data_IF_559713154841
#
_entry.id   IF_559713154841
#
_cell.length_a   1.000
_cell.length_b   1.000
_cell.length_c   1.000
_cell.angle_alpha   90.00
_cell.angle_beta   90.00
_cell.angle_gamma   90.00
#
_symmetry.space_group_name_H-M   'P 1'
#
loop_
_entity.id
_entity.type
_entity.pdbx_description
1 polymer ?
#
# COMPACT_ATOMS: atom_id res chain seq x y z
N UNK A 1 -11.76 9.03 62.19
CA UNK A 1 -11.12 10.00 61.55
C UNK A 1 -10.01 9.80 61.51
N UNK A 2 -9.61 10.23 59.91
CA UNK A 2 -10.25 10.26 58.70
C UNK A 2 -9.75 9.78 57.26
N UNK A 3 -10.85 9.43 56.44
CA UNK A 3 -10.45 8.78 55.33
C UNK A 3 -10.07 10.02 54.28
N UNK A 4 -9.25 10.20 52.92
CA UNK A 4 -9.68 10.86 52.29
C UNK A 4 -9.12 10.23 50.97
N UNK A 5 -10.64 9.92 50.02
CA UNK A 5 -10.33 9.35 48.87
C UNK A 5 -9.17 10.10 47.58
N UNK A 6 -8.88 9.40 46.30
CA UNK A 6 -8.19 10.34 45.32
C UNK A 6 -9.23 10.95 44.76
N UNK A 7 -9.27 12.00 43.97
CA UNK A 7 -9.65 12.99 43.26
C UNK A 7 -10.28 12.18 41.85
N UNK A 8 -11.33 12.56 41.33
CA UNK A 8 -11.51 12.22 39.72
C UNK A 8 -11.50 13.73 39.23
N UNK A 9 -10.84 13.45 37.66
CA UNK A 9 -10.56 14.84 37.03
C UNK A 9 -11.44 14.43 35.83
N UNK A 10 -12.41 15.19 35.48
CA UNK A 10 -13.14 15.56 34.74
C UNK A 10 -13.00 15.89 32.93
N UNK A 11 -13.99 14.85 32.69
CA UNK A 11 -13.57 15.35 30.82
C UNK A 11 -14.54 16.66 30.52
N UNK A 12 -13.77 17.08 29.79
CA UNK A 12 -13.75 18.36 29.51
C UNK A 12 -13.92 18.07 27.33
N UNK A 13 -15.20 18.58 27.22
CA UNK A 13 -15.64 18.70 25.59
C UNK A 13 -14.96 20.16 24.99
N UNK A 14 -14.08 19.26 23.93
CA UNK A 14 -14.17 20.78 22.40
C UNK A 14 -14.81 20.39 21.61
N UNK A 15 -15.71 21.22 21.45
CA UNK A 15 -16.49 21.59 20.25
C UNK A 15 -15.49 22.25 19.32
N UNK A 16 -15.26 21.79 18.14
CA UNK A 16 -14.77 22.60 16.78
C UNK A 16 -15.27 23.63 16.15
N UNK A 17 -15.19 24.60 16.51
CA UNK A 17 -15.85 26.11 15.07
C UNK A 17 -15.84 25.72 13.99
N UNK A 18 -16.82 25.91 13.12
CA UNK A 18 -16.64 25.74 11.51
C UNK A 18 -16.78 27.05 11.26
N UNK A 19 -16.04 27.70 10.97
CA UNK A 19 -15.90 29.31 10.20
C UNK A 19 -15.53 28.91 8.06
N UNK A 20 -16.39 29.15 7.70
CA UNK A 20 -16.62 29.22 6.32
C UNK A 20 -16.04 30.44 5.95
N UNK A 21 -14.73 30.17 4.85
CA UNK A 21 -14.52 30.87 4.13
C UNK A 21 -15.20 31.69 2.87
N UNK A 22 -15.65 32.56 2.75
CA UNK A 22 -16.40 33.51 1.37
C UNK A 22 -15.15 33.35 0.47
N UNK A 23 -16.35 32.78 -0.47
CA UNK A 23 -15.31 32.98 -2.13
C UNK A 23 -16.18 33.79 -2.92
N UNK A 24 -16.07 35.43 -3.30
CA UNK A 24 -16.85 36.49 -4.07
C UNK A 24 -16.35 35.66 -5.53
N UNK A 25 -17.07 35.61 -6.73
CA UNK A 25 -17.12 35.96 -8.17
C UNK A 25 -18.58 36.31 -8.35
N UNK A 26 -18.13 37.72 -8.88
CA UNK A 26 -18.78 38.32 -9.46
C UNK A 26 -19.11 38.39 -11.40
N UNK A 27 -20.21 38.16 -11.63
CA UNK A 27 -20.43 38.99 -12.82
C UNK A 27 -19.83 38.30 -14.13
N UNK A 28 -20.58 38.01 -15.19
CA UNK A 28 -21.27 38.83 -16.91
C UNK A 28 -22.60 38.02 -16.91
N UNK A 29 -22.97 39.23 -17.47
CA UNK A 29 -24.36 39.24 -18.10
C UNK A 29 -24.31 39.03 -19.55
N UNK A 30 -25.83 38.25 -19.87
CA UNK A 30 -26.34 37.97 -21.21
C UNK A 30 -27.39 37.61 -21.80
N UNK A 31 -28.51 38.23 -22.46
CA UNK A 31 -29.12 38.02 -23.16
C UNK A 31 -29.88 36.79 -23.63
N UNK A 32 -31.41 36.64 -23.46
CA UNK A 32 -32.28 35.88 -23.77
C UNK A 32 -32.97 36.05 -25.29
N UNK A 33 -33.12 34.75 -25.79
CA UNK A 33 -34.17 35.11 -27.16
C UNK A 33 -33.46 34.19 -28.76
N UNK A 34 -34.21 33.42 -29.01
CA UNK A 34 -34.79 33.37 -30.10
C UNK A 34 -34.32 32.14 -31.15
N UNK A 35 -34.78 31.46 -31.72
CA UNK A 35 -35.37 30.57 -32.99
C UNK A 35 -36.61 29.79 -32.56
N UNK A 36 -37.69 30.36 -33.70
CA UNK A 36 -39.24 29.54 -33.62
C UNK A 36 -39.05 29.07 -35.12
N UNK A 37 -39.09 28.15 -35.70
CA UNK A 37 -40.04 28.42 -37.02
C UNK A 37 -40.62 26.87 -37.05
N UNK A 38 -41.77 26.89 -37.12
CA UNK A 38 -42.95 26.51 -38.26
C UNK A 38 -42.66 24.96 -38.88
N UNK A 39 -43.53 24.18 -38.64
CA UNK A 39 -44.40 23.80 -39.42
C UNK A 39 -45.87 23.36 -38.94
N UNK A 40 -46.81 23.67 -39.24
CA UNK A 40 -48.39 22.88 -38.84
C UNK A 40 -48.80 22.72 -40.85
N UNK A 41 -49.17 21.26 -40.60
CA UNK A 41 -50.04 20.91 -41.75
C UNK A 41 -50.14 19.30 -41.63
N UNK A 42 -50.94 18.56 -40.97
CA UNK A 42 -51.25 17.27 -41.55
C UNK A 42 -53.01 16.52 -41.12
N UNK A 43 -53.59 16.71 -41.74
CA UNK A 43 -54.81 16.32 -41.67
C UNK A 43 -55.08 15.24 -41.37
N UNK A 44 -56.41 14.45 -40.76
CA UNK A 44 -56.25 13.37 -40.28
C UNK A 44 -56.91 12.42 -41.40
N UNK A 45 -56.05 10.95 -41.63
CA UNK A 45 -57.17 9.42 -42.04
C UNK A 45 -56.68 8.84 -40.87
N UNK A 46 -57.54 7.88 -40.55
CA UNK A 46 -58.38 7.03 -39.90
C UNK A 46 -57.13 5.79 -40.29
N UNK A 47 -56.63 5.07 -39.11
CA UNK A 47 -56.16 3.88 -38.86
C UNK A 47 -56.73 3.13 -37.87
N UNK A 48 -57.39 1.96 -38.36
CA UNK A 48 -58.06 0.75 -37.46
C UNK A 48 -57.24 0.48 -36.00
N UNK A 49 -58.49 0.53 -35.19
CA UNK A 49 -57.73 -0.32 -34.00
C UNK A 49 -57.50 -1.56 -33.77
N UNK A 50 -55.78 -2.17 -33.77
CA UNK A 50 -55.07 -3.50 -33.85
C UNK A 50 -55.02 -3.23 -32.37
N UNK A 51 -54.82 -4.59 -31.25
CA UNK A 51 -55.08 -4.61 -30.07
C UNK A 51 -52.84 -4.91 -29.29
N UNK A 52 -53.16 -3.82 -28.27
CA UNK A 52 -52.00 -3.52 -27.37
C UNK A 52 -51.61 -5.19 -26.78
N UNK A 53 -51.66 -6.09 -27.44
CA UNK A 53 -51.17 -7.26 -26.37
C UNK A 53 -49.74 -8.17 -27.32
N UNK A 54 -48.98 -7.38 -28.11
CA UNK A 54 -48.07 -8.78 -28.64
C UNK A 54 -46.55 -7.81 -28.89
N UNK A 55 -46.67 -6.43 -27.97
CA UNK A 55 -45.48 -5.66 -27.88
C UNK A 55 -44.56 -5.90 -26.61
N UNK A 56 -45.53 -6.50 -25.85
CA UNK A 56 -44.49 -6.24 -23.94
C UNK A 56 -43.82 -7.26 -23.87
N UNK A 57 -43.87 -8.60 -24.39
CA UNK A 57 -43.31 -9.64 -24.26
C UNK A 57 -41.92 -9.89 -25.09
N UNK A 58 -41.44 -8.69 -25.96
CA UNK A 58 -40.26 -8.76 -26.82
C UNK A 58 -39.57 -7.75 -25.80
N UNK A 59 -39.72 -7.01 -25.03
CA UNK A 59 -38.99 -5.82 -24.44
C UNK A 59 -38.15 -6.01 -23.55
N UNK A 60 -39.13 -7.18 -22.74
CA UNK A 60 -38.58 -7.12 -21.32
C UNK A 60 -37.58 -8.93 -21.36
N UNK A 61 -37.25 -9.30 -22.79
CA UNK A 61 -36.28 -10.48 -22.96
C UNK A 61 -35.24 -9.58 -23.65
N UNK A 62 -35.10 -8.42 -23.73
CA UNK A 62 -33.94 -7.64 -24.29
C UNK A 62 -33.50 -6.94 -22.56
N UNK A 63 -34.04 -6.69 -21.59
CA UNK A 63 -33.99 -6.25 -20.64
C UNK A 63 -33.47 -7.04 -19.34
N UNK A 64 -33.78 -9.00 -19.99
CA UNK A 64 -33.49 -9.15 -18.53
C UNK A 64 -31.87 -9.96 -18.60
N UNK A 65 -31.13 -9.04 -19.68
CA UNK A 65 -29.73 -9.78 -20.34
C UNK A 65 -28.90 -8.61 -19.93
N UNK A 66 -29.49 -7.00 -19.88
CA UNK A 66 -28.62 -5.85 -19.58
C UNK A 66 -28.30 -5.59 -17.82
N UNK A 67 -28.98 -6.83 -16.87
CA UNK A 67 -28.53 -6.13 -15.61
C UNK A 67 -28.01 -7.49 -14.64
N UNK A 68 -27.81 -8.20 -15.57
CA UNK A 68 -26.07 -8.57 -15.02
C UNK A 68 -25.37 -8.02 -14.47
N UNK A 69 -24.90 -7.16 -13.22
CA UNK A 69 -24.16 -6.41 -12.62
C UNK A 69 -22.88 -7.15 -12.88
N UNK A 70 -21.92 -6.78 -13.77
CA UNK A 70 -20.52 -6.87 -13.96
C UNK A 70 -20.13 -6.51 -12.51
N UNK A 71 -20.26 -7.91 -11.61
CA UNK A 71 -18.81 -8.49 -10.86
C UNK A 71 -17.79 -8.74 -11.32
N UNK A 72 -17.14 -7.46 -12.16
CA UNK A 72 -16.04 -7.70 -13.35
C UNK A 72 -15.09 -8.53 -12.58
N UNK A 73 -14.90 -9.58 -13.41
CA UNK A 73 -13.55 -10.58 -13.24
C UNK A 73 -12.41 -9.60 -13.33
N UNK A 74 -11.83 -9.37 -12.01
CA UNK A 74 -10.69 -8.63 -12.12
C UNK A 74 -9.83 -9.11 -13.16
N UNK A 75 -8.69 -8.07 -13.63
CA UNK A 75 -7.89 -8.59 -14.84
C UNK A 75 -6.65 -9.52 -14.28
N UNK A 76 -6.20 -10.73 -15.03
CA UNK A 76 -5.00 -11.36 -14.23
C UNK A 76 -3.87 -10.06 -15.02
N UNK A 77 -3.10 -9.87 -13.86
CA UNK A 77 -2.13 -8.77 -13.97
C UNK A 77 -1.24 -10.06 -14.59
N UNK A 78 -0.05 -9.26 -15.49
CA UNK A 78 0.63 -10.34 -16.08
C UNK A 78 2.26 -9.87 -16.09
N UNK A 79 2.84 -9.09 -15.22
CA UNK A 79 4.08 -8.35 -14.69
C UNK A 79 3.63 -8.42 -13.16
N UNK A 80 5.38 -8.57 -12.13
CA UNK A 80 5.35 -8.34 -10.95
C UNK A 80 5.98 -9.60 -10.30
N UNK A 81 6.55 -9.41 -9.39
CA UNK A 81 7.86 -11.12 -8.83
C UNK A 81 6.88 -12.31 -8.98
N UNK A 82 5.43 -12.42 -8.55
CA UNK A 82 4.65 -14.06 -9.19
C UNK A 82 4.65 -14.35 -10.28
N UNK A 83 4.75 -13.02 -11.33
CA UNK A 83 5.05 -13.25 -12.94
C UNK A 83 6.75 -13.32 -13.71
N UNK A 84 7.29 -13.44 -12.51
CA UNK A 84 8.90 -13.81 -12.72
C UNK A 84 9.35 -12.45 -12.87
N UNK A 85 9.24 -11.15 -12.32
CA UNK A 85 9.95 -9.82 -12.14
C UNK A 85 10.41 -9.68 -11.31
N UNK A 86 11.98 -10.17 -11.41
CA UNK A 86 12.94 -10.20 -10.03
C UNK A 86 13.32 -8.91 -9.75
N UNK A 87 13.04 -8.42 -8.46
CA UNK A 87 13.30 -6.87 -7.95
C UNK A 87 14.63 -6.71 -7.12
N UNK A 88 15.13 -5.28 -7.26
CA UNK A 88 16.08 -5.82 -6.05
C UNK A 88 15.32 -4.50 -5.05
N UNK A 89 15.85 -5.40 -4.07
CA UNK A 89 14.54 -4.38 -2.99
C UNK A 89 15.80 -4.21 -1.58
N UNK A 90 15.30 -3.50 -1.17
CA UNK A 90 15.84 -2.78 0.49
C UNK A 90 14.19 -2.16 0.97
N UNK A 91 13.89 -3.12 2.54
CA UNK A 91 13.35 -2.60 3.15
C UNK A 91 13.75 -1.59 4.45
N UNK A 92 13.17 -0.53 4.32
CA UNK A 92 13.36 0.33 5.57
C UNK A 92 12.07 0.84 6.27
N UNK A 93 12.68 -0.49 7.55
CA UNK A 93 11.28 -0.17 8.85
C UNK A 93 11.38 -0.21 9.88
N UNK A 94 10.21 0.77 10.87
CA UNK A 94 10.88 1.15 12.35
C UNK A 94 10.20 -0.41 13.06
N UNK A 95 10.42 -1.70 12.89
CA UNK A 95 9.86 -2.74 13.35
C UNK A 95 10.69 -3.02 14.50
N UNK A 96 9.64 -3.16 15.79
CA UNK A 96 9.92 -2.65 16.80
C UNK A 96 9.83 -1.73 17.70
N UNK A 97 9.47 -0.54 16.99
CA UNK A 97 8.99 0.59 17.22
C UNK A 97 7.58 0.98 17.65
N UNK A 98 6.80 1.61 17.61
CA UNK A 98 5.43 1.84 17.83
C UNK A 98 4.17 1.11 17.83
N UNK A 99 4.08 0.44 16.52
CA UNK A 99 3.14 -0.80 15.70
C UNK A 99 3.17 -2.13 16.04
N UNK A 100 3.11 -3.06 16.36
CA UNK A 100 3.28 -4.62 16.27
C UNK A 100 3.76 -4.50 14.67
N UNK A 101 2.83 -3.96 13.47
CA UNK A 101 2.39 -4.64 12.21
C UNK A 101 3.82 -4.61 11.24
N UNK A 102 4.69 -3.38 11.26
CA UNK A 102 5.81 -3.83 10.57
C UNK A 102 6.59 -5.63 10.73
N UNK A 103 6.10 -6.77 12.16
CA UNK A 103 6.69 -7.65 12.54
C UNK A 103 6.02 -8.41 11.34
N UNK A 104 4.15 -8.43 11.50
CA UNK A 104 3.08 -8.73 10.46
C UNK A 104 3.94 -8.58 8.98
N UNK A 105 4.56 -7.34 8.79
CA UNK A 105 4.96 -7.04 7.15
C UNK A 105 5.91 -8.13 6.67
N UNK A 106 7.04 -7.73 7.90
CA UNK A 106 8.28 -8.83 7.71
C UNK A 106 8.11 -9.96 7.69
N UNK A 107 6.75 -10.72 8.02
CA UNK A 107 6.93 -12.08 8.33
C UNK A 107 6.34 -12.61 6.58
N UNK A 108 5.38 -11.57 6.33
CA UNK A 108 4.54 -11.64 4.89
C UNK A 108 5.83 -11.17 3.80
N UNK A 109 6.85 -10.54 3.77
CA UNK A 109 8.04 -9.90 3.35
C UNK A 109 8.97 -11.22 2.80
N UNK A 110 9.12 -11.96 4.30
CA UNK A 110 10.36 -13.03 4.16
C UNK A 110 9.33 -14.46 3.60
N UNK A 111 7.93 -14.77 3.52
CA UNK A 111 7.85 -15.86 2.93
C UNK A 111 7.68 -15.73 1.20
N UNK A 112 7.82 -14.73 0.57
CA UNK A 112 7.80 -14.10 -0.75
C UNK A 112 9.45 -13.84 -1.19
N UNK A 113 10.49 -14.14 -0.35
CA UNK A 113 12.32 -13.28 0.03
C UNK A 113 12.67 -14.17 -1.21
N UNK A 114 11.78 -15.57 -2.29
CA UNK A 114 12.74 -16.28 -3.37
C UNK A 114 12.37 -15.36 -4.37
N UNK A 115 10.89 -14.45 -4.47
CA UNK A 115 10.94 -13.84 -5.83
C UNK A 115 11.89 -12.39 -5.87
N UNK A 116 12.18 -12.14 -4.32
CA UNK A 116 13.24 -10.80 -4.85
C UNK A 116 14.51 -10.91 -4.55
N UNK A 117 16.07 -10.29 -5.03
CA UNK A 117 17.07 -9.67 -4.74
C UNK A 117 16.92 -8.78 -3.29
N UNK A 118 16.85 -9.42 -2.33
CA UNK A 118 16.78 -8.90 -1.12
C UNK A 118 18.36 -7.98 -0.83
N UNK A 119 18.40 -6.80 -0.81
CA UNK A 119 19.63 -6.14 -1.01
C UNK A 119 19.71 -5.41 0.18
N UNK A 120 18.97 -5.27 0.82
CA UNK A 120 18.79 -4.51 2.43
C UNK A 120 17.82 -4.53 3.20
N UNK A 121 17.93 -5.08 4.68
CA UNK A 121 16.94 -5.26 5.97
C UNK A 121 17.35 -3.81 7.10
N UNK A 122 16.96 -2.51 6.81
CA UNK A 122 17.05 -1.60 7.42
C UNK A 122 16.31 -1.28 8.62
N UNK A 123 16.74 -1.19 9.57
CA UNK A 123 15.74 -0.84 10.93
C UNK A 123 16.17 0.97 11.43
N UNK A 124 15.44 1.30 10.65
CA UNK A 124 15.17 2.92 10.96
C UNK A 124 14.01 3.51 12.25
N UNK A 125 14.23 4.60 12.21
CA UNK A 125 13.31 5.33 13.12
C UNK A 125 11.68 5.14 13.25
N UNK A 126 11.20 5.35 14.08
CA UNK A 126 11.49 6.22 15.22
C UNK A 126 11.44 5.10 16.82
N UNK A 127 11.68 5.61 17.87
CA UNK A 127 11.46 4.95 19.19
C UNK A 127 12.54 3.74 19.38
N UNK A 128 11.80 2.46 19.73
CA UNK A 128 12.59 1.20 20.13
C UNK A 128 13.06 0.57 19.25
N UNK A 129 12.53 0.44 17.46
CA UNK A 129 12.77 -0.12 16.64
C UNK A 129 14.14 -0.47 16.36
N UNK A 130 14.47 -1.14 16.57
CA UNK A 130 16.55 -1.87 15.77
C UNK A 130 16.40 -2.64 15.34
N UNK A 131 17.92 -2.89 14.51
CA UNK A 131 18.06 -4.07 13.51
C UNK A 131 17.87 -5.57 14.27
N UNK A 132 18.13 -5.51 15.58
CA UNK A 132 17.91 -6.91 16.42
C UNK A 132 16.19 -7.33 16.48
N UNK A 133 15.39 -6.08 15.94
CA UNK A 133 13.96 -6.37 15.94
C UNK A 133 14.17 -7.42 14.44
N UNK A 134 14.48 -7.14 13.54
CA UNK A 134 14.31 -7.84 12.39
C UNK A 134 15.17 -9.32 12.15
N UNK A 135 16.34 -8.84 13.25
CA UNK A 135 17.03 -10.12 13.63
C UNK A 135 15.66 -11.63 14.09
N UNK A 136 15.25 -11.05 15.07
CA UNK A 136 14.23 -11.74 15.82
C UNK A 136 12.96 -12.77 14.70
N UNK A 137 12.79 -11.89 13.61
CA UNK A 137 11.76 -12.20 12.72
C UNK A 137 12.58 -13.11 11.98
N UNK A 138 13.87 -12.86 10.78
CA UNK A 138 15.27 -13.95 10.85
C UNK A 138 15.39 -14.96 11.46
N UNK A 139 15.05 -15.03 12.61
CA UNK A 139 15.10 -16.52 13.92
C UNK A 139 14.06 -16.96 13.79
N UNK A 140 13.00 -16.49 13.34
CA UNK A 140 11.57 -17.34 12.96
C UNK A 140 11.98 -17.70 11.63
N UNK A 141 11.92 -17.07 10.49
CA UNK A 141 12.49 -17.30 9.16
C UNK A 141 13.92 -18.53 9.31
N UNK A 142 14.38 -18.49 10.05
CA UNK A 142 15.66 -19.78 9.92
C UNK A 142 15.14 -20.99 10.25
N UNK A 143 13.91 -21.34 11.38
CA UNK A 143 13.43 -22.36 11.58
C UNK A 143 12.78 -23.28 10.64
N UNK A 144 11.94 -22.07 9.72
CA UNK A 144 11.08 -22.76 8.53
C UNK A 144 11.84 -22.97 7.30
N UNK A 145 12.87 -22.05 7.48
CA UNK A 145 14.32 -22.17 6.34
C UNK A 145 14.09 -23.42 5.43
N UNK A 146 14.65 -24.96 6.08
CA UNK A 146 14.53 -26.00 5.30
C UNK A 146 13.52 -26.55 4.51
N UNK A 147 11.77 -26.28 4.74
CA UNK A 147 10.68 -26.00 4.16
C UNK A 147 10.53 -25.39 3.12
N UNK A 148 10.94 -24.00 3.10
CA UNK A 148 10.77 -22.78 2.29
C UNK A 148 11.95 -23.52 1.23
N UNK A 149 12.80 -23.56 1.22
CA UNK A 149 14.27 -24.05 0.21
C UNK A 149 13.55 -25.33 -0.76
N UNK A 150 12.88 -26.46 -0.29
CA UNK A 150 11.91 -27.18 -0.80
C UNK A 150 10.78 -27.03 -2.06
N UNK A 151 10.55 -25.66 -1.76
CA UNK A 151 9.66 -24.66 -2.73
C UNK A 151 9.89 -24.42 -3.47
N UNK A 152 11.43 -23.41 -3.06
CA UNK A 152 12.39 -22.53 -4.73
C UNK A 152 13.60 -22.70 -3.54
N UNK A 153 14.93 -22.88 -4.58
CA UNK A 153 16.47 -22.63 -4.18
C UNK A 153 16.95 -21.36 -4.08
N UNK A 154 15.34 -20.06 -4.73
CA UNK A 154 15.65 -19.00 -4.47
C UNK A 154 15.62 -18.27 -2.99
N UNK A 155 15.46 -18.67 -2.42
CA UNK A 155 14.77 -18.42 -0.84
C UNK A 155 16.16 -18.31 -0.05
N UNK A 156 16.37 -16.99 0.15
CA UNK A 156 18.02 -16.73 0.82
C UNK A 156 17.87 -17.52 2.13
N UNK A 157 19.53 -17.73 2.32
CA UNK A 157 19.45 -18.46 3.30
C UNK A 157 19.67 -17.20 5.02
N UNK A 158 19.18 -17.90 5.76
CA UNK A 158 19.01 -17.00 7.24
C UNK A 158 20.69 -16.22 7.27
N UNK A 159 21.61 -16.52 6.85
CA UNK A 159 23.06 -15.90 6.81
C UNK A 159 23.01 -15.12 5.90
N UNK A 160 22.22 -15.19 4.93
CA UNK A 160 22.10 -13.82 3.56
C UNK A 160 21.59 -12.87 4.22
N UNK A 161 20.46 -13.34 4.77
CA UNK A 161 19.16 -12.38 5.36
C UNK A 161 20.32 -11.57 6.50
N UNK A 162 20.44 -12.14 7.15
CA UNK A 162 21.38 -11.23 8.30
C UNK A 162 22.53 -10.35 8.20
N UNK A 163 23.09 -10.85 7.03
CA UNK A 163 24.53 -10.29 6.39
C UNK A 163 24.02 -8.88 6.02
N UNK A 164 22.62 -8.53 4.96
CA UNK A 164 22.05 -7.62 4.65
C UNK A 164 21.18 -6.97 5.62
N UNK A 165 21.12 -7.21 7.37
CA UNK A 165 20.22 -6.20 8.07
C UNK A 165 21.25 -5.18 8.61
N UNK A 166 21.05 -4.17 8.79
CA UNK A 166 21.67 -3.08 8.85
C UNK A 166 20.84 -2.21 9.85
N UNK A 167 21.80 -1.39 10.65
CA UNK A 167 20.75 -0.35 11.54
C UNK A 167 21.36 1.28 10.88
N UNK A 168 19.92 1.62 10.19
CA UNK A 168 19.90 3.01 9.96
C UNK A 168 19.96 3.95 11.06
N UNK A 169 19.05 5.43 11.24
CA UNK A 169 19.10 6.29 11.82
C UNK A 169 18.08 5.50 13.16
N UNK A 170 18.54 6.23 14.18
CA UNK A 170 17.76 5.99 15.64
C UNK A 170 16.91 6.79 15.78
N UNK A 171 17.14 8.20 15.24
CA UNK A 171 16.14 9.21 15.36
C UNK A 171 15.81 10.32 14.12
N UNK A 172 14.71 10.46 13.56
CA UNK A 172 14.06 11.09 12.82
C UNK A 172 15.00 12.24 12.27
N UNK A 173 14.90 13.00 10.93
CA UNK A 173 16.13 14.10 10.60
C UNK A 173 15.63 15.08 11.65
N UNK A 174 16.47 15.95 11.78
CA UNK A 174 16.32 17.56 12.27
C UNK A 174 15.77 18.45 10.96
N UNK A 175 15.39 19.40 11.81
CA UNK A 175 14.46 20.42 10.45
C UNK A 175 15.32 20.62 9.19
N UNK A 176 16.30 20.40 8.95
CA UNK A 176 16.77 20.52 7.93
C UNK A 176 16.56 19.26 7.01
N UNK A 177 16.35 18.08 7.27
CA UNK A 177 15.68 16.96 6.85
C UNK A 177 17.07 16.03 6.56
N UNK A 178 17.81 16.25 6.88
CA UNK A 178 19.42 14.88 6.72
C UNK A 178 20.01 15.65 7.96
N UNK A 179 21.18 14.78 7.85
CA UNK A 179 22.09 14.88 9.32
C UNK A 179 23.34 14.44 8.71
N UNK A 180 23.76 13.48 10.08
CA UNK A 180 25.02 12.43 9.53
C UNK A 180 25.11 10.99 8.51
N UNK A 181 25.84 10.73 7.98
CA UNK A 181 25.53 9.12 7.36
C UNK A 181 25.53 8.27 8.52
N UNK A 182 24.33 7.41 8.14
CA UNK A 182 24.30 6.12 8.93
C UNK A 182 24.56 4.79 8.13
N UNK A 183 24.60 3.46 9.31
CA UNK A 183 24.92 2.72 8.35
C UNK A 183 23.88 2.45 7.09
N UNK A 184 22.87 2.61 7.52
CA UNK A 184 21.44 2.63 6.46
C UNK A 184 21.25 2.90 5.17
N UNK A 185 21.78 4.33 5.31
CA UNK A 185 21.80 5.48 4.28
C UNK A 185 23.21 5.10 3.47
N UNK A 186 24.38 4.89 4.26
CA UNK A 186 25.47 4.10 3.77
C UNK A 186 25.61 3.07 2.75
N UNK A 187 24.38 2.18 3.14
CA UNK A 187 24.08 0.73 2.58
C UNK A 187 23.41 1.16 1.21
N UNK A 188 22.25 2.30 0.94
CA UNK A 188 21.53 2.74 0.25
C UNK A 188 22.02 2.83 -0.79
N UNK A 189 22.58 3.92 -0.58
CA UNK A 189 23.90 4.30 -1.69
C UNK A 189 24.91 3.86 -2.52
N UNK A 190 25.31 2.49 -1.52
CA UNK A 190 26.34 1.76 -1.95
C UNK A 190 25.47 0.65 -3.02
N UNK A 191 24.56 0.22 -2.55
CA UNK A 191 23.89 -0.73 -3.47
C UNK A 191 22.94 0.02 -4.55
N UNK A 192 22.24 1.23 -4.58
CA UNK A 192 21.93 2.24 -5.59
C UNK A 192 23.24 2.67 -6.56
N UNK A 193 24.67 2.41 -6.22
CA UNK A 193 25.44 3.01 -6.77
C UNK A 193 26.00 1.51 -7.42
N UNK A 194 25.77 0.59 -7.20
CA UNK A 194 26.39 -1.14 -7.41
C UNK A 194 26.42 -1.35 -9.16
N UNK A 195 26.01 -0.47 -10.23
CA UNK A 195 26.01 -0.49 -11.32
C UNK A 195 25.47 -1.59 -11.82
N UNK A 196 24.00 -2.11 -11.15
CA UNK A 196 23.10 -3.31 -11.85
C UNK A 196 22.29 -1.89 -12.29
N UNK A 197 22.01 -3.10 -14.04
CA UNK A 197 21.12 -1.53 -14.87
C UNK A 197 19.51 -1.91 -14.17
N UNK A 198 18.94 -2.83 -13.66
CA UNK A 198 17.35 -2.55 -12.94
C UNK A 198 18.03 -1.56 -11.41
N UNK A 199 16.22 -0.58 -11.74
CA UNK A 199 16.18 -0.36 -10.29
C UNK A 199 16.47 -0.67 -9.04
N UNK A 200 16.43 -0.17 -7.98
CA UNK A 200 16.56 -0.38 -6.80
C UNK A 200 15.34 0.31 -6.14
N UNK A 201 14.18 -0.85 -5.50
CA UNK A 201 13.27 -0.01 -4.65
C UNK A 201 13.42 -0.24 -3.07
N UNK A 202 13.34 0.89 -2.46
CA UNK A 202 13.49 0.91 -1.10
C UNK A 202 11.48 1.37 -1.06
N UNK A 203 11.54 0.23 0.00
CA UNK A 203 9.97 0.25 0.42
C UNK A 203 10.19 0.64 1.81
N UNK A 204 9.84 2.06 2.40
CA UNK A 204 9.99 2.81 3.07
C UNK A 204 8.60 2.65 4.14
N UNK A 205 8.67 1.66 5.23
CA UNK A 205 7.83 1.55 6.13
C UNK A 205 7.45 1.96 7.67
N UNK A 206 8.96 2.74 7.85
CA UNK A 206 9.49 3.95 8.91
C UNK A 206 9.59 4.97 8.27
N UNK A 207 10.58 5.94 9.11
CA UNK A 207 10.79 7.05 8.65
C UNK A 207 12.11 6.89 7.48
N UNK A 208 11.68 7.73 6.32
CA UNK A 208 12.34 8.02 5.06
C UNK A 208 13.46 8.77 5.37
N UNK A 209 14.25 9.17 6.42
CA UNK A 209 15.50 9.82 6.93
C UNK A 209 16.91 8.96 6.19
N UNK A 210 17.01 7.96 6.37
CA UNK A 210 18.01 6.92 5.78
C UNK A 210 18.11 7.28 4.06
N UNK A 211 17.14 7.47 3.47
CA UNK A 211 16.77 7.75 2.23
C UNK A 211 17.55 9.33 1.99
N UNK A 212 16.72 9.51 2.67
CA UNK A 212 16.91 11.54 2.56
C UNK A 212 18.66 11.80 3.15
N UNK A 213 18.96 10.66 3.51
CA UNK A 213 20.48 11.36 4.01
C UNK A 213 20.97 10.19 2.64
N UNK A 214 21.47 9.31 2.08
CA UNK A 214 21.35 9.21 1.22
C UNK A 214 21.43 9.62 -0.47
N UNK A 215 20.56 10.03 -0.45
CA UNK A 215 20.16 11.23 -1.56
C UNK A 215 21.14 12.45 -1.57
N UNK A 216 21.06 12.73 -0.33
CA UNK A 216 21.44 14.05 0.63
C UNK A 216 23.68 13.79 0.06
N UNK A 217 23.77 12.75 0.53
CA UNK A 217 24.98 12.31 0.07
C UNK A 217 25.21 11.85 -1.19
N UNK A 218 24.81 11.47 -1.94
CA UNK A 218 24.93 11.55 -3.19
C UNK A 218 23.99 11.16 -4.09
N UNK A 219 23.17 12.90 -4.80
CA UNK A 219 21.90 13.08 -5.66
C UNK A 219 21.92 12.18 -7.03
N UNK A 220 23.31 11.39 -7.29
CA UNK A 220 23.17 10.67 -8.80
C UNK A 220 22.53 9.53 -8.91
N UNK A 221 22.41 9.16 -7.00
CA UNK A 221 22.02 7.69 -7.23
C UNK A 221 20.40 7.83 -7.45
N UNK A 222 19.47 8.79 -7.41
CA UNK A 222 18.11 9.05 -7.53
C UNK A 222 17.87 8.23 -9.27
N UNK A 223 18.53 8.25 -9.85
CA UNK A 223 18.06 7.38 -11.88
C UNK A 223 17.99 6.34 -11.04
N UNK A 224 18.48 5.18 -10.09
CA UNK A 224 18.27 3.85 -10.04
C UNK A 224 17.27 4.08 -8.47
N UNK A 225 16.69 4.71 -8.13
CA UNK A 225 15.75 4.69 -7.01
C UNK A 225 14.44 4.28 -7.45
N UNK A 226 13.92 3.88 -6.55
CA UNK A 226 12.48 3.92 -6.52
C UNK A 226 11.94 3.48 -5.45
N UNK A 227 10.97 4.81 -4.73
CA UNK A 227 11.01 4.75 -3.32
C UNK A 227 9.44 4.80 -3.25
N UNK A 228 9.02 3.70 -2.93
CA UNK A 228 7.68 3.72 -2.10
C UNK A 228 7.41 3.52 -0.32
N UNK A 229 7.04 4.73 0.10
CA UNK A 229 6.74 4.72 1.02
C UNK A 229 5.28 5.08 2.01
N UNK A 230 5.11 4.39 3.32
CA UNK A 230 4.08 4.85 4.09
C UNK A 230 3.64 5.89 4.14
N UNK A 231 3.18 6.70 2.90
CA UNK A 231 2.98 8.16 3.56
C UNK A 231 2.87 8.64 4.66
N UNK A 232 1.11 8.36 5.30
CA UNK A 232 0.68 9.21 6.59
C UNK A 232 1.61 8.96 7.65
N UNK A 233 2.58 8.01 7.92
CA UNK A 233 3.54 7.77 9.10
C UNK A 233 4.71 8.86 8.61
N UNK A 234 5.37 9.06 7.31
CA UNK A 234 6.48 10.04 7.37
C UNK A 234 5.91 11.72 7.37
N UNK A 235 4.24 11.32 7.12
CA UNK A 235 4.44 12.96 7.28
C UNK A 235 3.86 13.64 8.32
N UNK A 236 3.67 12.73 9.29
CA UNK A 236 3.38 12.75 10.65
C UNK A 236 4.03 13.17 11.74
N UNK A 237 5.53 11.86 11.42
CA UNK A 237 6.78 11.11 12.19
C UNK A 237 8.35 11.60 11.49
N UNK A 238 8.26 12.30 10.65
CA UNK A 238 9.61 12.19 9.81
C UNK A 238 9.60 13.41 8.55
N UNK A 239 8.73 14.11 8.88
CA UNK A 239 8.16 15.72 8.59
C UNK A 239 9.48 16.21 7.61
N UNK A 240 10.31 16.33 8.32
CA UNK A 240 11.55 16.87 8.18
C UNK A 240 12.12 16.07 6.63
N UNK A 241 12.72 15.21 6.92
CA UNK A 241 13.34 14.31 5.34
C UNK A 241 12.32 14.28 4.52
N UNK A 242 11.00 13.46 4.93
CA UNK A 242 9.87 13.46 3.77
C UNK A 242 10.16 15.56 2.96
N UNK A 243 10.04 16.51 4.02
CA UNK A 243 9.60 17.58 2.91
C UNK A 243 11.05 18.11 2.40
N UNK A 244 12.27 18.00 2.94
CA UNK A 244 13.68 18.08 2.38
C UNK A 244 13.69 17.48 1.02
N UNK A 245 13.28 16.29 0.64
CA UNK A 245 13.41 15.36 -0.18
C UNK A 245 11.93 15.67 -1.00
N UNK A 246 11.13 16.29 -0.88
CA UNK A 246 10.08 16.48 -1.91
C UNK A 246 10.07 17.69 -2.27
N UNK A 247 10.72 18.92 -1.71
CA UNK A 247 11.46 20.25 -2.10
C UNK A 247 12.30 20.27 -3.04
N UNK A 248 13.67 19.58 -2.56
CA UNK A 248 14.79 19.88 -3.24
C UNK A 248 15.18 18.64 -3.84
N UNK A 249 14.37 17.57 -4.04
CA UNK A 249 14.68 16.55 -5.20
C UNK A 249 13.57 15.99 -5.48
N UNK A 250 12.75 16.97 -6.13
CA UNK A 250 11.70 17.16 -7.12
C UNK A 250 11.52 15.67 -7.66
N UNK A 251 13.11 15.31 -8.88
CA UNK A 251 13.27 14.51 -9.76
C UNK A 251 13.32 12.95 -9.28
N UNK A 252 13.20 12.86 -7.80
CA UNK A 252 13.28 11.78 -7.79
C UNK A 252 12.56 10.85 -7.72
N UNK A 253 12.14 9.97 -7.98
CA UNK A 253 10.99 8.62 -8.72
C UNK A 253 10.11 8.12 -7.04
N UNK A 254 9.15 8.72 -6.74
CA UNK A 254 8.88 8.20 -5.09
C UNK A 254 6.46 8.01 -5.59
N UNK A 255 6.48 6.94 -4.68
CA UNK A 255 5.16 7.26 -4.86
C UNK A 255 4.97 6.90 -3.11
N UNK A 256 4.26 7.94 -3.08
CA UNK A 256 3.72 8.39 -1.29
C UNK A 256 2.32 7.93 -1.22
N UNK A 257 1.87 6.90 -0.52
CA UNK A 257 0.72 5.77 -0.36
C UNK A 257 0.38 6.29 0.93
N UNK A 258 -0.42 7.39 1.30
CA UNK A 258 -1.03 8.17 2.40
C UNK A 258 -1.99 7.48 3.32
N UNK A 259 -2.88 6.69 2.48
CA UNK A 259 -3.97 5.99 2.80
C UNK A 259 -4.17 4.68 1.84
N UNK A 260 -3.62 5.06 0.89
CA UNK A 260 -4.00 3.46 -0.27
C UNK A 260 -3.82 2.05 0.26
N UNK A 261 -2.69 2.17 1.11
CA UNK A 261 -2.14 1.10 1.64
C UNK A 261 -3.30 0.63 2.66
N UNK A 262 -4.66 1.43 3.39
CA UNK A 262 -4.72 0.98 4.22
C UNK A 262 -6.18 -0.02 3.64
N UNK A 263 -6.22 -0.27 2.35
CA UNK A 263 -6.88 -1.47 1.96
C UNK A 263 -6.49 -2.93 2.16
N UNK A 264 -5.17 -2.87 2.65
CA UNK A 264 -4.45 -4.13 2.77
C UNK A 264 -5.51 -4.93 4.49
N UNK A 265 -5.90 -4.37 5.20
CA UNK A 265 -7.39 -4.84 6.48
C UNK A 265 -8.69 -3.44 6.13
N UNK A 266 -8.87 -2.88 5.68
CA UNK A 266 -9.68 -2.14 5.50
C UNK A 266 -10.55 -2.34 3.89
N UNK A 267 -12.24 -2.43 4.06
CA UNK A 267 -13.17 -3.14 2.70
C UNK A 267 -12.40 -4.43 2.22
N UNK A 268 -12.53 -4.46 1.14
CA UNK A 268 -12.77 -5.85 0.61
C UNK A 268 -13.66 -6.80 1.02
N UNK A 269 -13.70 -8.19 0.46
CA UNK A 269 -14.24 -9.53 0.45
C UNK A 269 -13.37 -9.79 2.34
N UNK A 270 -14.28 -9.45 3.36
CA UNK A 270 -14.43 -9.95 4.89
C UNK A 270 -15.45 -11.04 5.32
N UNK A 271 -15.57 -11.75 4.34
CA UNK A 271 -16.33 -12.69 5.30
C UNK A 271 -16.06 -14.32 5.25
N UNK A 272 -16.12 -14.74 6.14
CA UNK A 272 -15.76 -16.15 6.58
C UNK A 272 -14.13 -16.05 6.46
N UNK A 273 -13.41 -16.64 5.78
CA UNK A 273 -11.80 -16.89 5.87
C UNK A 273 -10.76 -15.63 5.66
N UNK A 274 -11.52 -14.55 4.75
CA UNK A 274 -10.97 -13.62 4.26
C UNK A 274 -11.15 -12.56 5.18
N UNK A 275 -11.69 -12.67 6.87
CA UNK A 275 -11.44 -11.53 7.66
C UNK A 275 -10.51 -11.54 8.07
N UNK A 276 -9.96 -10.11 9.00
CA UNK A 276 -8.83 -9.87 9.18
C UNK A 276 -8.42 -10.70 10.55
N UNK A 277 -9.40 -11.53 10.92
CA UNK A 277 -8.93 -12.60 12.50
C UNK A 277 -8.87 -13.84 11.62
N UNK A 278 -10.23 -14.30 10.80
CA UNK A 278 -10.35 -15.30 10.32
C UNK A 278 -9.04 -16.45 9.92
N UNK A 279 -8.59 -15.10 8.93
CA UNK A 279 -7.33 -15.22 8.30
C UNK A 279 -6.50 -15.74 9.09
N UNK A 280 -5.82 -14.75 10.18
CA UNK A 280 -4.68 -15.35 10.48
C UNK A 280 -4.70 -16.58 11.09
N UNK A 281 -6.30 -16.61 11.52
CA UNK A 281 -6.46 -18.37 13.02
C UNK A 281 -6.68 -19.59 11.84
N UNK A 282 -7.13 -19.08 10.61
CA UNK A 282 -7.27 -20.47 9.60
C UNK A 282 -5.91 -20.84 8.84
N UNK A 283 -4.95 -19.73 8.45
CA UNK A 283 -4.32 -19.98 7.46
C UNK A 283 -2.85 -19.11 7.84
N UNK A 284 -2.53 -18.81 9.16
CA UNK A 284 -0.87 -18.59 9.23
C UNK A 284 -1.09 -18.78 10.83
N UNK A 285 -1.81 -18.84 11.73
CA UNK A 285 -1.30 -19.79 12.82
C UNK A 285 -1.13 -21.08 12.68
N UNK A 286 -0.05 -21.48 13.36
CA UNK A 286 0.43 -22.77 13.46
C UNK A 286 1.20 -23.38 11.82
N UNK A 287 0.89 -22.54 11.01
CA UNK A 287 1.77 -22.57 9.80
C UNK A 287 3.20 -21.87 9.94
N UNK A 288 4.19 -23.20 10.89
CA UNK A 288 5.70 -22.91 10.59
C UNK A 288 5.66 -21.86 12.08
N UNK A 289 7.12 -21.27 12.24
CA UNK A 289 7.53 -20.32 13.01
C UNK A 289 7.68 -19.28 12.59
N UNK A 290 6.82 -18.61 11.73
CA UNK A 290 6.72 -17.26 11.22
C UNK A 290 5.12 -17.08 11.39
N UNK A 291 4.36 -18.14 11.08
CA UNK A 291 3.04 -18.21 10.92
C UNK A 291 3.08 -17.81 12.66
N UNK A 292 3.29 -18.66 13.81
CA UNK A 292 3.44 -18.18 15.22
C UNK A 292 3.76 -17.08 15.50
N UNK A 293 5.06 -16.80 15.05
CA UNK A 293 5.65 -15.47 15.51
C UNK A 293 4.77 -14.33 15.17
N UNK A 294 3.92 -14.24 13.70
CA UNK A 294 3.21 -13.32 13.35
C UNK A 294 2.13 -12.86 14.42
N UNK A 295 1.47 -14.21 14.51
CA UNK A 295 0.19 -14.61 15.61
C UNK A 295 0.47 -13.73 17.06
N UNK A 296 1.79 -13.78 17.49
CA UNK A 296 2.40 -13.26 18.55
C UNK A 296 2.03 -11.76 18.72
N UNK A 297 2.49 -11.21 17.75
CA UNK A 297 2.55 -9.71 17.61
C UNK A 297 1.00 -8.88 17.54
N UNK A 298 -0.08 -9.55 16.56
CA UNK A 298 -1.22 -9.15 16.61
C UNK A 298 -2.22 -10.28 16.14
N UNK A 299 -3.22 -10.39 16.57
CA UNK A 299 -4.53 -11.51 16.06
C UNK A 299 -5.08 -10.92 15.07
N UNK A 300 -4.99 -9.91 14.29
CA UNK A 300 -5.40 -9.92 13.59
C UNK A 300 -4.73 -8.96 12.60
N UNK A 301 -5.00 -8.72 10.94
CA UNK A 301 -4.36 -8.39 10.21
C UNK A 301 -4.01 -6.95 10.52
N UNK A 302 -2.85 -6.39 10.08
CA UNK A 302 -3.01 -4.93 10.35
C UNK A 302 -1.68 -4.63 9.12
N UNK A 303 -0.84 -5.10 9.27
CA UNK A 303 -0.01 -5.17 8.24
C UNK A 303 0.79 -4.11 6.88
N UNK A 304 -0.01 -2.70 7.76
CA UNK A 304 0.25 -1.21 6.91
C UNK A 304 1.27 -1.35 6.18
N UNK A 305 2.24 -2.01 6.27
CA UNK A 305 3.40 -1.39 4.61
C UNK A 305 3.23 -2.65 3.71
N UNK A 306 2.66 -3.83 3.69
CA UNK A 306 2.54 -4.88 3.31
C UNK A 306 2.11 -4.61 1.64
N UNK A 307 1.31 -3.45 1.62
CA UNK A 307 0.81 -2.96 0.53
C UNK A 307 2.05 -2.66 -0.44
N UNK A 308 3.21 -2.28 0.02
CA UNK A 308 4.17 -1.81 -0.95
C UNK A 308 5.19 -3.17 -1.13
N UNK A 309 5.04 -4.42 -0.41
CA UNK A 309 5.41 -5.64 -1.59
C UNK A 309 4.32 -6.11 -2.08
N UNK A 310 3.22 -6.02 -1.90
CA UNK A 310 1.99 -6.67 -3.12
C UNK A 310 2.29 -5.37 -4.23
N UNK A 311 2.54 -4.30 -3.92
CA UNK A 311 2.59 -3.46 -5.22
C UNK A 311 3.94 -4.21 -6.18
N UNK A 312 4.86 -4.87 -5.26
CA UNK A 312 5.97 -5.72 -6.73
C UNK A 312 5.79 -7.15 -6.66
N UNK A 313 4.69 -7.36 -6.27
CA UNK A 313 4.22 -8.75 -6.37
C UNK A 313 3.93 -9.18 -7.56
N UNK A 314 2.76 -8.21 -7.82
CA UNK A 314 1.56 -8.51 -8.93
C UNK A 314 1.18 -6.62 -9.66
N UNK A 315 1.90 -6.51 -10.96
CA UNK A 315 1.45 -5.64 -11.68
C UNK A 315 2.78 -5.38 -11.65
N UNK A 316 2.69 -3.73 -12.71
CA UNK A 316 3.98 -3.53 -13.52
C UNK A 316 4.55 -2.36 -12.65
N UNK A 317 5.78 -2.63 -12.14
CA UNK A 317 6.29 -2.06 -11.01
C UNK A 317 7.28 -1.14 -11.64
N UNK A 318 7.20 -0.72 -12.86
CA UNK A 318 7.61 0.81 -13.63
C UNK A 318 6.38 1.75 -13.59
N UNK A 319 4.70 1.03 -13.48
CA UNK A 319 3.63 2.05 -13.93
C UNK A 319 3.30 2.10 -12.89
N UNK A 320 3.13 2.93 -11.78
CA UNK A 320 2.19 3.43 -10.68
C UNK A 320 0.44 3.68 -10.38
N UNK A 321 0.75 3.83 -11.82
CA UNK A 321 -1.12 4.46 -12.50
C UNK A 321 -1.54 2.89 -12.39
N UNK A 322 -0.98 1.98 -13.33
CA UNK A 322 -1.70 0.35 -13.01
C UNK A 322 -2.04 -0.09 -12.55
N UNK A 323 -3.05 -0.82 -12.57
CA UNK A 323 -3.40 -1.76 -11.48
C UNK A 323 -2.10 -2.61 -10.58
N UNK A 324 -1.96 -2.44 -9.60
CA UNK A 324 -1.23 -3.53 -9.01
C UNK A 324 -2.11 -4.53 -7.72
N UNK A 325 -1.62 -5.06 -7.11
CA UNK A 325 -2.32 -5.82 -6.02
C UNK A 325 -1.74 -4.95 -4.58
N UNK A 326 -0.85 -4.21 -4.80
CA UNK A 326 -0.37 -2.93 -3.58
C UNK A 326 -1.18 -1.79 -3.90
N UNK A 327 -2.32 -1.33 -4.83
CA UNK A 327 -2.64 -0.08 -5.46
C UNK A 327 -2.13 0.18 -6.77
N UNK A 328 -3.03 1.40 -6.93
CA UNK A 328 -3.08 2.62 -7.84
C UNK A 328 -2.63 3.66 -7.89
N UNK A 329 -1.54 4.39 -8.39
CA UNK A 329 -1.40 5.83 -7.51
C UNK A 329 -1.91 7.19 -8.91
N UNK A 330 -2.22 8.10 -8.69
CA UNK A 330 -2.32 9.09 -9.92
C UNK A 330 -0.78 9.83 -9.83
N UNK A 331 -0.69 10.42 -10.63
CA UNK A 331 1.16 11.40 -10.85
C UNK A 331 0.59 12.90 -10.52
N UNK A 332 1.47 13.28 -9.62
CA UNK A 332 0.77 14.70 -9.46
C UNK A 332 1.03 15.64 -10.43
N UNK A 333 1.24 16.92 -10.64
CA UNK A 333 2.00 17.83 -11.34
C UNK A 333 3.17 18.32 -10.43
N UNK A 334 3.64 17.96 -9.46
CA UNK A 334 4.89 17.91 -8.43
C UNK A 334 6.34 17.21 -9.17
N UNK A 335 7.00 18.00 -10.24
CA UNK A 335 8.16 17.19 -10.86
C UNK A 335 8.01 16.18 -11.64
N UNK A 336 8.87 15.48 -12.54
CA UNK A 336 8.19 14.42 -13.45
C UNK A 336 8.16 12.99 -12.86
N UNK A 337 8.41 12.25 -11.56
CA UNK A 337 7.74 11.44 -11.04
C UNK A 337 7.63 11.18 -9.08
N UNK A 338 6.42 12.01 -8.92
CA UNK A 338 5.92 11.87 -8.25
C UNK A 338 3.92 11.31 -8.28
N UNK A 339 4.13 10.33 -7.41
CA UNK A 339 2.45 9.62 -7.30
C UNK A 339 2.05 10.00 -5.78
N UNK A 340 0.81 9.71 -5.97
CA UNK A 340 -0.01 9.50 -4.79
C UNK A 340 -1.31 9.18 -4.60
N UNK A 341 -1.97 9.19 -3.45
CA UNK A 341 -3.71 8.05 -3.28
C UNK A 341 -4.44 8.97 -4.57
N UNK A 342 -5.20 7.86 -5.56
CA UNK A 342 -6.04 9.01 -5.79
C UNK A 342 -7.36 9.25 -5.61
N UNK A 343 -7.65 10.77 -4.79
CA UNK A 343 -8.85 11.22 -4.57
C UNK A 343 -10.02 10.98 -4.89
N UNK A 344 -10.17 10.52 -6.06
CA UNK A 344 -11.91 9.41 -6.69
C UNK A 344 -12.46 8.70 -5.54
N UNK A 345 -13.56 9.24 -5.02
CA UNK A 345 -14.27 8.65 -4.25
C UNK A 345 -14.91 7.37 -4.53
N UNK A 346 -15.07 6.89 -6.10
CA UNK A 346 -15.12 5.48 -6.22
C UNK A 346 -14.01 4.48 -6.07
N UNK A 347 -12.97 4.96 -5.86
CA UNK A 347 -11.56 4.29 -5.23
C UNK A 347 -11.43 4.45 -3.62
N UNK A 348 -12.21 5.15 -2.84
CA UNK A 348 -12.41 5.21 -1.63
C UNK A 348 -13.02 4.20 -0.91
N UNK A 349 -12.66 3.83 0.54
CA UNK A 349 -13.11 3.19 0.98
C UNK A 349 -13.09 3.40 2.58
N UNK A 350 -14.36 3.56 3.01
CA UNK A 350 -14.84 4.88 4.43
C UNK A 350 -14.05 6.10 4.46
N UNK A 351 -13.25 6.52 4.68
CA UNK A 351 -11.84 7.42 4.51
C UNK A 351 -10.91 7.63 4.15
N UNK A 352 -10.62 6.58 3.44
CA UNK A 352 -9.36 6.42 3.10
C UNK A 352 -9.30 6.47 1.47
N UNK A 353 -9.14 7.38 0.99
CA UNK A 353 -8.99 7.80 -0.80
C UNK A 353 -7.77 6.28 -1.26
N UNK A 354 -7.98 5.74 -2.33
CA UNK A 354 -7.40 4.75 -3.30
C UNK A 354 -7.35 3.38 -2.36
N UNK A 355 -7.79 3.44 -1.19
CA UNK A 355 -7.90 1.70 -0.94
C UNK A 355 -8.65 0.90 -1.21
N UNK A 356 -9.44 0.97 -2.52
CA UNK A 356 -9.98 -0.11 -2.68
C UNK A 356 -9.46 -0.54 -3.70
N UNK A 357 -8.46 0.38 -4.42
CA UNK A 357 -7.71 -0.34 -5.77
C UNK A 357 -6.37 -1.25 -5.39
N UNK A 358 -6.27 -1.28 -3.48
CA UNK A 358 -5.60 -2.45 -2.75
C UNK A 358 -6.61 -3.61 -2.48
N UNK A 359 -8.13 -3.11 -1.98
CA UNK A 359 -8.71 -4.27 -1.04
C UNK A 359 -9.61 -4.96 -2.38
N UNK A 360 -9.52 -4.72 -3.33
CA UNK A 360 -10.44 -4.93 -4.75
C UNK A 360 -9.38 -6.72 -4.96
N UNK A 361 -8.55 -6.78 -4.57
CA UNK A 361 -7.66 -7.89 -4.85
C UNK A 361 -7.56 -8.63 -3.18
N UNK A 362 -8.03 -8.59 -2.64
CA UNK A 362 -8.05 -9.11 -1.13
C UNK A 362 -7.99 -10.52 -1.79
N UNK A 363 -8.86 -11.21 -1.86
CA UNK A 363 -9.04 -12.54 -1.78
C UNK A 363 -7.88 -13.19 -2.66
N UNK A 364 -7.37 -12.40 -3.88
CA UNK A 364 -6.55 -12.75 -4.77
C UNK A 364 -4.55 -12.76 -3.34
N UNK A 365 -4.80 -11.97 -3.08
CA UNK A 365 -2.98 -11.40 -2.15
C UNK A 365 -3.47 -12.55 -1.19
N UNK A 366 -4.50 -12.40 -0.66
CA UNK A 366 -4.94 -13.48 0.66
C UNK A 366 -4.63 -15.30 -0.50
N UNK A 367 -5.31 -15.31 -1.17
CA UNK A 367 -5.36 -17.06 -0.98
C UNK A 367 -4.02 -17.00 -1.97
N UNK A 368 -2.33 -16.31 -2.23
CA UNK A 368 -1.33 -16.25 -2.69
C UNK A 368 -0.10 -16.45 -1.05
N UNK A 369 -1.12 -15.61 -0.25
CA UNK A 369 -0.27 -15.79 1.30
C UNK A 369 -0.82 -17.05 2.03
N UNK A 370 -1.67 -17.23 1.76
CA UNK A 370 -1.93 -18.76 2.77
C UNK A 370 -1.16 -19.73 1.60
N UNK A 371 -0.76 -19.66 0.42
CA UNK A 371 -0.67 -20.79 -0.30
C UNK A 371 1.06 -20.85 0.11
N UNK A 372 1.71 -19.75 0.46
CA UNK A 372 3.28 -18.70 1.23
C UNK A 372 3.35 -19.61 2.11
N UNK A 373 2.21 -19.38 3.22
CA UNK A 373 2.04 -20.00 4.22
C UNK A 373 2.49 -21.57 5.05
N UNK A 374 1.55 -22.57 3.68
CA UNK A 374 1.74 -23.98 3.73
C UNK A 374 3.26 -24.24 3.44
N UNK A 375 3.84 -23.25 2.66
CA UNK A 375 5.33 -24.17 2.65
C UNK A 375 5.95 -23.35 3.54
N UNK A 376 5.52 -22.52 4.69
CA UNK A 376 6.49 -22.09 5.65
C UNK A 376 6.32 -24.03 7.01
N UNK A 377 4.91 -23.90 6.45
CA UNK A 377 4.50 -24.91 7.57
C UNK A 377 5.20 -26.54 7.63
N UNK A 378 5.92 -26.62 6.15
CA UNK A 378 6.53 -27.91 5.33
C UNK A 378 5.21 -28.74 5.10
N UNK A 379 4.14 -27.91 4.83
CA UNK A 379 2.92 -29.32 4.22
C UNK A 379 3.11 -29.77 2.67
N UNK A 380 3.36 -30.52 2.13
CA UNK A 380 3.21 -30.98 1.06
C UNK A 380 2.14 -30.77 0.02
N UNK A 381 2.88 -30.76 -1.32
CA UNK A 381 1.95 -30.22 -2.20
C UNK A 381 0.58 -30.78 -2.72
#
# INVERSE_FOLDING_TARGET
MDSAKPNRVFAETDRVDTQPLFYCILNSRGRANATRRLVSDWDGRRVRRASPLRYVAAACALWVVACAAHAGVLPILKRGAVNGDRCRVIVSTDIGGSDPDDFQSMVHFLVYADLFDVEGLISSPPKQGRATHIHKTVDAYERDYPNLVQWSTAYPSPGQLRAVVKQGAIDPAPEQGFSQPTEGSRWIAARAGAGDARPLYVLVWGSITDVAQAVHDDPAIKRNLRVYSIGSWNTSNDRAARDYLFREHIDLWWIESDTTFRGMYVGGNQEGEWGNKSFLETHVRGHGALGDFLVTKLGAIKMGDSPSVLYLLSGDPNDPAAPHWGGSFVKTDHGPNYWTDSQDAALQEGKYPGAKTVNAWRERFLTDWRDRMDRAAGRAR
#
